data_IF_108246820929
#
_entry.id   IF_108246820929
#
_cell.length_a   1.000
_cell.length_b   1.000
_cell.length_c   1.000
_cell.angle_alpha   90.00
_cell.angle_beta   90.00
_cell.angle_gamma   90.00
#
_symmetry.space_group_name_H-M   'P 1'
#
loop_
_entity.id
_entity.type
_entity.pdbx_description
1 polymer ?
#
# COMPACT_ATOMS: atom_id res chain seq x y z
N UNK A 1 28.21 5.43 -3.75
CA UNK A 1 26.97 4.79 -3.82
C UNK A 1 26.06 5.22 -2.94
N UNK A 2 24.25 6.27 -3.09
CA UNK A 2 23.89 5.44 -1.88
C UNK A 2 22.95 4.82 -2.06
N UNK A 3 22.16 3.66 -1.36
CA UNK A 3 20.93 3.10 -1.02
C UNK A 3 19.87 4.02 -1.12
N UNK A 4 19.08 4.42 -1.86
CA UNK A 4 17.33 5.23 -1.87
C UNK A 4 15.93 3.66 -1.39
N UNK A 5 15.60 3.92 -0.82
CA UNK A 5 14.16 3.11 -0.63
C UNK A 5 13.34 4.78 -1.17
N UNK A 6 12.12 3.98 -2.18
CA UNK A 6 10.67 4.27 -2.30
C UNK A 6 9.69 4.28 -1.25
N UNK A 7 9.26 5.07 -0.57
CA UNK A 7 8.11 4.46 0.49
C UNK A 7 7.05 4.98 -0.01
N UNK A 8 6.87 5.99 -0.80
CA UNK A 8 5.46 6.73 -1.25
C UNK A 8 4.27 5.25 -1.18
N UNK A 9 4.87 4.75 -1.73
CA UNK A 9 3.34 3.67 -1.54
C UNK A 9 3.49 2.61 -0.61
N UNK A 10 4.53 2.22 -0.07
CA UNK A 10 4.40 1.02 0.97
C UNK A 10 4.87 1.04 2.00
N UNK A 11 5.24 2.57 2.30
CA UNK A 11 5.13 2.88 3.82
C UNK A 11 4.31 3.17 4.01
N UNK A 12 4.09 3.79 5.09
CA UNK A 12 2.72 3.92 6.40
C UNK A 12 2.35 3.38 6.49
N UNK A 13 2.71 1.93 6.99
CA UNK A 13 1.50 0.82 8.05
C UNK A 13 0.94 -0.31 6.78
N UNK A 14 1.13 0.59 5.50
CA UNK A 14 0.25 -0.68 4.28
C UNK A 14 0.68 -1.92 4.30
N UNK A 15 2.09 -2.32 4.84
CA UNK A 15 2.43 -3.48 4.50
C UNK A 15 2.24 -4.37 6.21
N UNK A 16 1.79 -3.57 7.40
CA UNK A 16 1.79 -4.03 8.49
C UNK A 16 2.89 -3.81 9.08
N UNK A 17 4.14 -3.08 8.37
CA UNK A 17 5.44 -2.28 9.37
C UNK A 17 5.09 -0.94 9.01
N UNK A 18 6.11 0.05 9.55
CA UNK A 18 5.75 1.26 9.44
C UNK A 18 6.26 2.01 7.98
N UNK A 19 7.72 1.44 8.00
CA UNK A 19 8.08 1.06 6.34
C UNK A 19 8.15 -0.07 6.16
N UNK A 20 8.36 -0.24 4.52
CA UNK A 20 7.90 -1.50 4.10
C UNK A 20 9.68 -2.51 4.06
N UNK A 21 10.54 -1.70 4.42
CA UNK A 21 11.91 -2.25 4.17
C UNK A 21 12.00 -2.82 5.61
N UNK A 22 11.83 -2.36 6.65
CA UNK A 22 11.59 -3.10 8.02
C UNK A 22 11.37 -4.69 7.68
N UNK A 23 11.07 -5.38 6.87
CA UNK A 23 10.51 -6.77 6.29
C UNK A 23 11.96 -7.12 6.12
N UNK A 24 12.90 -6.34 5.34
CA UNK A 24 13.75 -6.67 4.83
C UNK A 24 15.13 -6.48 5.80
N UNK A 25 15.00 -5.62 6.96
CA UNK A 25 16.15 -5.81 7.71
C UNK A 25 16.87 -7.08 7.92
N UNK A 26 18.57 -6.73 7.94
CA UNK A 26 19.45 -5.80 8.39
C UNK A 26 19.43 -4.80 7.08
N UNK A 27 18.61 -4.90 5.81
CA UNK A 27 19.30 -3.96 5.12
C UNK A 27 18.19 -2.60 5.28
N UNK A 28 19.48 -1.84 5.53
CA UNK A 28 18.81 -0.28 5.88
C UNK A 28 19.01 0.77 4.76
N UNK A 29 18.36 1.77 4.27
CA UNK A 29 18.24 2.17 3.41
C UNK A 29 19.65 3.73 3.79
N UNK A 30 20.09 4.30 2.77
CA UNK A 30 21.08 5.38 3.37
C UNK A 30 19.60 6.84 3.38
N UNK A 31 18.58 6.22 2.43
CA UNK A 31 17.49 7.58 2.23
C UNK A 31 16.61 6.72 1.93
N UNK A 32 14.93 7.15 2.41
CA UNK A 32 13.78 6.59 1.64
C UNK A 32 13.27 7.74 1.61
N UNK A 33 12.22 8.18 0.52
CA UNK A 33 11.28 8.95 0.41
C UNK A 33 9.83 8.43 0.95
N UNK A 34 8.84 9.29 1.50
CA UNK A 34 7.41 8.81 2.09
C UNK A 34 6.56 10.30 1.39
N UNK A 35 5.42 10.28 1.31
CA UNK A 35 3.94 10.44 0.78
C UNK A 35 2.72 9.96 1.20
N UNK A 36 2.17 10.48 0.22
CA UNK A 36 0.59 9.74 0.14
C UNK A 36 -0.01 9.92 1.77
N UNK A 37 -0.19 8.46 2.24
CA UNK A 37 -0.75 8.26 3.10
C UNK A 37 0.15 9.41 4.51
N UNK A 38 1.34 9.66 4.45
CA UNK A 38 1.81 10.71 4.97
C UNK A 38 1.04 12.02 5.17
N UNK A 39 0.12 12.19 3.87
CA UNK A 39 -0.37 13.82 3.49
C UNK A 39 0.65 14.65 3.66
N UNK A 40 2.05 14.28 3.57
CA UNK A 40 2.84 15.25 3.40
C UNK A 40 4.23 14.35 2.75
N UNK A 41 4.75 15.20 2.02
CA UNK A 41 5.76 14.12 1.51
C UNK A 41 7.27 14.88 1.54
N UNK A 42 8.18 13.80 1.80
CA UNK A 42 9.84 14.10 2.01
C UNK A 42 10.52 12.70 1.98
N UNK A 43 11.54 12.91 2.67
CA UNK A 43 12.91 12.62 2.93
C UNK A 43 12.92 12.24 4.01
N UNK A 44 13.74 10.44 4.65
CA UNK A 44 14.79 10.80 5.51
C UNK A 44 16.13 10.07 5.43
N UNK A 45 17.14 10.94 5.47
CA UNK A 45 18.29 10.53 5.26
C UNK A 45 19.00 10.18 6.93
N UNK A 46 19.88 9.15 6.23
CA UNK A 46 20.81 8.52 7.76
C UNK A 46 22.51 9.19 7.04
N UNK A 47 23.01 8.54 8.30
CA UNK A 47 24.44 9.73 8.38
C UNK A 47 25.29 9.83 7.30
N UNK A 48 25.09 8.26 6.40
CA UNK A 48 26.12 8.21 5.14
C UNK A 48 25.35 9.49 4.28
N UNK A 49 24.51 10.35 4.20
CA UNK A 49 24.29 11.88 3.62
C UNK A 49 25.07 12.54 3.86
N UNK A 50 26.21 12.78 4.96
CA UNK A 50 27.31 13.35 5.58
C UNK A 50 28.44 13.04 4.75
N UNK A 51 28.37 12.13 4.14
CA UNK A 51 29.94 12.41 3.16
C UNK A 51 29.95 13.00 2.06
N UNK A 52 29.10 13.31 1.39
CA UNK A 52 28.75 14.20 0.44
C UNK A 52 28.73 15.77 1.53
N UNK A 53 29.84 16.69 1.36
CA UNK A 53 30.23 17.78 2.05
C UNK A 53 29.61 18.67 1.47
N UNK A 54 28.77 18.85 0.56
CA UNK A 54 28.24 19.74 -0.39
C UNK A 54 26.55 19.70 -0.35
N UNK A 55 26.21 18.39 0.63
CA UNK A 55 24.57 17.75 0.67
C UNK A 55 24.07 19.04 0.75
N UNK A 56 22.20 18.73 0.30
CA UNK A 56 21.26 19.46 0.83
C UNK A 56 21.05 20.24 1.70
N UNK A 57 21.29 19.35 2.73
CA UNK A 57 20.98 19.81 4.24
C UNK A 57 22.51 20.75 5.01
N UNK A 58 23.29 21.07 4.30
CA UNK A 58 24.63 22.01 4.37
C UNK A 58 24.49 23.07 3.78
N UNK A 59 24.16 23.03 2.38
CA UNK A 59 23.63 24.10 1.24
C UNK A 59 22.29 24.53 1.51
N UNK A 60 22.91 25.65 1.97
CA UNK A 60 20.97 26.30 1.64
C UNK A 60 20.48 26.72 0.79
N UNK A 61 19.26 26.53 0.54
CA UNK A 61 18.42 26.55 -0.85
C UNK A 61 18.97 25.76 -1.73
N UNK A 62 19.25 24.40 -1.43
CA UNK A 62 19.26 23.20 -2.55
C UNK A 62 17.70 22.61 -2.15
N UNK A 63 17.16 22.46 -1.10
CA UNK A 63 16.23 22.09 -1.26
C UNK A 63 14.88 22.92 -0.22
N UNK A 64 14.24 23.58 -1.79
CA UNK A 64 13.17 24.38 -1.26
C UNK A 64 11.74 24.35 -1.39
N UNK A 65 10.94 24.53 -0.51
CA UNK A 65 9.40 24.50 -1.12
C UNK A 65 9.01 25.79 0.03
N UNK A 66 8.04 26.45 -1.57
CA UNK A 66 7.24 27.53 -0.58
C UNK A 66 6.10 26.89 0.17
N UNK A 67 5.50 25.63 -0.10
CA UNK A 67 4.41 25.19 0.81
C UNK A 67 4.58 24.02 1.13
N UNK A 68 6.31 23.13 1.41
CA UNK A 68 6.69 22.20 1.98
C UNK A 68 6.90 22.19 3.11
N UNK A 69 5.95 21.27 4.36
CA UNK A 69 5.80 21.26 5.78
C UNK A 69 5.30 22.58 6.30
N UNK A 70 4.81 23.25 6.13
CA UNK A 70 3.59 23.89 6.48
C UNK A 70 3.05 23.43 8.32
N UNK A 71 3.32 24.48 9.02
CA UNK A 71 2.48 24.41 10.60
C UNK A 71 1.48 23.16 10.18
N UNK A 72 0.31 23.79 9.70
CA UNK A 72 -0.51 22.73 9.16
C UNK A 72 -0.36 21.37 9.05
N UNK A 73 0.86 21.22 7.99
CA UNK A 73 1.32 20.02 7.82
C UNK A 73 2.16 19.19 8.67
N UNK A 74 2.51 19.80 9.72
CA UNK A 74 3.06 19.57 10.99
C UNK A 74 2.34 18.71 12.20
N UNK A 75 1.35 19.70 12.45
CA UNK A 75 0.27 19.39 13.20
C UNK A 75 -0.33 18.21 12.56
N UNK A 76 -0.97 18.06 10.95
CA UNK A 76 -1.85 16.34 10.95
C UNK A 76 -1.14 15.85 10.91
N UNK A 77 0.58 15.77 10.11
CA UNK A 77 1.52 14.64 10.42
C UNK A 77 2.00 14.28 12.28
N UNK A 78 1.66 14.84 12.68
CA UNK A 78 1.46 14.63 14.34
C UNK A 78 0.56 13.66 14.66
N UNK A 79 -0.38 14.33 14.27
CA UNK A 79 -2.04 13.46 14.91
C UNK A 79 -2.02 12.23 13.80
N UNK A 80 -1.72 12.15 12.74
CA UNK A 80 -1.56 10.85 12.25
C UNK A 80 -0.58 9.84 13.41
N UNK A 81 0.52 10.38 13.44
CA UNK A 81 1.41 9.65 14.50
C UNK A 81 0.84 9.01 15.53
N UNK A 82 -0.14 9.79 16.52
CA UNK A 82 -0.89 9.92 17.54
C UNK A 82 -2.06 9.02 16.90
N UNK A 83 -2.65 8.91 16.42
CA UNK A 83 -3.45 7.60 15.88
C UNK A 83 -2.91 6.27 15.61
N UNK A 84 -1.82 6.17 14.95
CA UNK A 84 -0.84 5.22 14.85
C UNK A 84 -0.67 4.38 16.03
N UNK A 85 -0.23 5.25 17.06
CA UNK A 85 0.21 4.78 18.35
C UNK A 85 -0.76 3.95 18.98
N UNK A 86 -2.19 5.17 19.01
CA UNK A 86 -2.93 5.08 19.99
C UNK A 86 -4.24 3.98 19.62
N UNK A 87 -3.87 4.23 18.39
CA UNK A 87 -5.39 2.90 17.86
C UNK A 87 -4.58 1.52 17.39
N UNK A 88 -3.21 1.56 17.72
CA UNK A 88 -2.52 0.19 17.50
C UNK A 88 -2.55 0.00 15.59
N UNK A 89 -2.46 0.94 14.97
CA UNK A 89 -2.84 0.70 13.64
C UNK A 89 -1.69 -0.22 13.08
N UNK A 90 -0.56 -0.27 12.84
CA UNK A 90 -0.18 -1.43 12.90
C UNK A 90 0.24 -2.93 13.16
N UNK A 91 -0.45 -2.97 14.41
CA UNK A 91 -1.06 -4.37 14.82
C UNK A 91 -2.33 -4.77 14.41
N UNK A 92 -2.84 -3.90 13.93
CA UNK A 92 -4.04 -4.41 13.21
C UNK A 92 -4.03 -4.67 11.88
N UNK A 93 -3.14 -4.04 10.81
CA UNK A 93 -2.96 -4.15 9.77
C UNK A 93 -1.81 -5.69 9.46
N UNK A 94 -1.14 -6.01 10.57
CA UNK A 94 -0.19 -6.78 10.72
C UNK A 94 -1.03 -8.23 11.27
N UNK A 95 -1.77 -8.58 12.27
CA UNK A 95 -2.34 -9.17 12.99
C UNK A 95 -3.48 -9.43 12.38
N UNK A 96 -4.74 -8.55 11.83
CA UNK A 96 -5.56 -8.82 11.87
C UNK A 96 -6.48 -8.73 10.54
N UNK A 97 -6.55 -7.60 9.90
CA UNK A 97 -6.65 -6.90 8.35
C UNK A 97 -6.11 -7.62 7.26
N UNK A 98 -4.61 -7.73 7.72
CA UNK A 98 -3.71 -8.00 6.91
C UNK A 98 -3.99 -9.78 6.66
N UNK A 99 -4.00 -10.95 7.28
CA UNK A 99 -4.09 -12.18 7.14
C UNK A 99 -5.87 -12.35 7.22
N UNK A 100 -6.73 -11.62 6.97
CA UNK A 100 -8.06 -11.52 7.08
C UNK A 100 -7.97 -11.20 5.32
N UNK A 101 -7.84 -10.14 4.92
CA UNK A 101 -7.56 -10.06 3.24
C UNK A 101 -6.87 -10.99 2.76
N UNK A 102 -5.73 -11.19 2.89
CA UNK A 102 -4.76 -12.79 2.44
C UNK A 102 -5.51 -13.95 2.25
N UNK A 103 -6.25 -14.38 3.16
CA UNK A 103 -7.18 -15.68 3.03
C UNK A 103 -8.50 -15.32 2.70
N UNK A 104 -8.94 -14.55 2.39
CA UNK A 104 -10.13 -14.30 1.39
C UNK A 104 -9.83 -14.13 0.01
N UNK A 105 -8.60 -13.29 -0.76
CA UNK A 105 -7.76 -13.82 -1.59
C UNK A 105 -7.61 -14.50 -2.12
N UNK A 106 -6.38 -15.89 -1.09
CA UNK A 106 -6.56 -17.59 -1.86
C UNK A 106 -7.59 -18.16 -1.80
N UNK A 107 -8.37 -17.76 -0.82
CA UNK A 107 -10.11 -18.71 -1.42
C UNK A 107 -10.27 -17.91 -2.82
N UNK A 108 -10.11 -16.63 -3.15
CA UNK A 108 -10.91 -16.66 -4.31
C UNK A 108 -10.01 -17.66 -5.48
N UNK A 109 -8.65 -17.72 -5.48
CA UNK A 109 -7.35 -18.17 -6.17
C UNK A 109 -8.00 -19.74 -6.25
N UNK A 110 -8.31 -20.42 -5.16
CA UNK A 110 -8.90 -21.55 -5.40
C UNK A 110 -10.15 -21.64 -6.17
N UNK A 111 -11.27 -20.78 -5.94
CA UNK A 111 -12.37 -20.92 -5.91
C UNK A 111 -12.47 -20.85 -7.93
N UNK A 112 -11.88 -19.83 -8.37
CA UNK A 112 -11.65 -19.75 -9.48
C UNK A 112 -10.21 -19.99 -10.48
N UNK A 113 -9.73 -21.49 -10.41
CA UNK A 113 -8.90 -21.93 -10.67
C UNK A 113 -8.25 -21.93 -12.49
N UNK A 114 -7.30 -20.82 -12.87
CA UNK A 114 -6.90 -20.95 -14.43
C UNK A 114 -7.36 -19.17 -14.50
N UNK A 115 -8.26 -18.99 -13.66
CA UNK A 115 -8.93 -16.94 -14.18
C UNK A 115 -8.01 -16.45 -13.12
N UNK A 116 -7.82 -16.29 -11.89
CA UNK A 116 -7.28 -15.86 -10.45
C UNK A 116 -6.08 -16.42 -10.43
N UNK A 117 -4.96 -16.06 -10.18
CA UNK A 117 -3.53 -16.80 -10.00
C UNK A 117 -2.57 -15.72 -9.20
N UNK A 118 -1.46 -16.21 -8.39
CA UNK A 118 -0.62 -15.48 -8.08
C UNK A 118 -0.82 -14.44 -7.17
N UNK A 119 -1.62 -14.81 -6.05
CA UNK A 119 -2.39 -14.23 -4.60
C UNK A 119 -0.89 -13.94 -4.06
N UNK A 120 -0.70 -12.17 -4.37
CA UNK A 120 0.76 -11.49 -3.55
C UNK A 120 0.41 -10.89 -2.78
N UNK A 121 1.08 -10.42 -1.81
CA UNK A 121 1.14 -8.70 -1.03
C UNK A 121 1.27 -9.18 0.60
N UNK A 122 1.79 -8.12 1.25
CA UNK A 122 2.08 -8.09 2.54
C UNK A 122 1.02 -6.95 3.06
N UNK A 123 0.21 -7.32 4.61
CA UNK A 123 -0.54 -6.19 5.08
C UNK A 123 -1.87 -6.10 4.07
N UNK A 124 -2.18 -4.87 3.94
CA UNK A 124 -3.06 -4.62 3.01
C UNK A 124 -2.96 -4.13 1.71
N UNK A 125 -1.59 -4.43 1.51
CA UNK A 125 -1.32 -4.22 -0.19
C UNK A 125 -1.01 -5.65 -0.55
N UNK A 126 -1.82 -5.85 -0.93
CA UNK A 126 -1.96 -7.14 -1.90
C UNK A 126 -2.64 -7.25 -3.38
N UNK A 127 -2.11 -8.06 -3.93
CA UNK A 127 -2.63 -7.66 -5.09
C UNK A 127 -3.02 -9.74 -5.82
N UNK A 128 -3.94 -9.76 -7.00
CA UNK A 128 -3.85 -11.06 -7.74
C UNK A 128 -3.59 -11.01 -9.16
N UNK A 129 -3.70 -11.73 -9.89
CA UNK A 129 -3.07 -11.67 -11.68
C UNK A 129 -4.68 -12.23 -12.13
N UNK A 130 -5.31 -11.65 -13.16
CA UNK A 130 -6.14 -12.41 -13.66
C UNK A 130 -5.95 -12.92 -15.19
N UNK A 131 -6.24 -14.37 -15.33
CA UNK A 131 -5.30 -14.66 -17.07
C UNK A 131 -5.01 -13.93 -18.08
N UNK A 132 -5.98 -12.97 -18.23
CA UNK A 132 -5.39 -12.28 -19.43
C UNK A 132 -6.16 -10.44 -18.97
N UNK A 133 -5.69 -9.32 -20.02
CA UNK A 133 -5.87 -7.99 -19.57
C UNK A 133 -7.79 -7.86 -19.82
N UNK A 134 -8.29 -8.76 -20.87
CA UNK A 134 -9.51 -8.06 -21.04
C UNK A 134 -10.64 -9.01 -20.38
N UNK A 135 -10.51 -9.98 -19.70
CA UNK A 135 -10.99 -10.46 -18.78
C UNK A 135 -11.26 -9.78 -17.29
N UNK A 136 -9.89 -9.52 -16.89
CA UNK A 136 -9.52 -7.94 -15.79
C UNK A 136 -9.95 -6.47 -16.08
N UNK A 137 -10.11 -5.98 -16.99
CA UNK A 137 -11.23 -4.63 -17.50
C UNK A 137 -12.74 -5.41 -17.42
N UNK A 138 -13.30 -6.13 -17.78
CA UNK A 138 -14.47 -6.61 -17.46
C UNK A 138 -14.34 -6.83 -15.86
N UNK A 139 -13.59 -7.64 -15.24
CA UNK A 139 -13.87 -7.78 -13.80
C UNK A 139 -13.87 -6.42 -12.82
N UNK A 140 -13.22 -6.15 -13.31
CA UNK A 140 -13.46 -4.20 -12.70
C UNK A 140 -14.42 -3.12 -12.81
N UNK A 141 -14.89 -3.89 -14.06
CA UNK A 141 -15.98 -3.17 -14.62
C UNK A 141 -17.37 -3.37 -13.71
N UNK A 142 -17.24 -4.65 -13.42
CA UNK A 142 -18.17 -5.25 -12.63
C UNK A 142 -18.26 -5.51 -11.13
N UNK A 143 -17.44 -5.31 -10.81
CA UNK A 143 -17.21 -4.90 -9.36
C UNK A 143 -17.71 -3.51 -9.33
N UNK A 144 -17.13 -2.34 -9.76
CA UNK A 144 -17.94 -0.97 -9.77
C UNK A 144 -19.09 -1.03 -10.49
N UNK A 145 -19.83 -2.20 -10.61
CA UNK A 145 -21.20 -2.09 -10.92
C UNK A 145 -21.81 -2.19 -9.83
N UNK A 146 -21.15 -3.22 -8.81
CA UNK A 146 -21.48 -3.55 -7.77
C UNK A 146 -20.71 -2.75 -6.33
N UNK A 147 -20.79 -1.66 -6.56
CA UNK A 147 -20.12 -0.36 -5.49
C UNK A 147 -18.75 -0.18 -5.10
N UNK A 148 -18.18 -1.50 -5.87
CA UNK A 148 -16.72 -1.59 -5.30
C UNK A 148 -15.80 -0.90 -6.22
N UNK A 149 -15.29 0.27 -5.54
CA UNK A 149 -13.81 0.78 -6.45
C UNK A 149 -12.66 0.08 -6.42
N UNK A 150 -12.43 -0.76 -6.90
CA UNK A 150 -11.15 -1.61 -7.13
C UNK A 150 -10.24 -1.26 -7.97
N UNK A 151 -8.83 -1.18 -8.69
CA UNK A 151 -8.09 -1.03 -9.23
C UNK A 151 -7.28 -2.07 -10.03
N UNK A 152 -7.07 -1.86 -11.79
CA UNK A 152 -5.56 -2.72 -11.62
C UNK A 152 -4.27 -2.04 -11.71
N UNK A 153 -3.12 -2.95 -11.50
CA UNK A 153 -2.28 -2.92 -11.80
C UNK A 153 -1.06 -3.43 -13.17
N UNK A 154 -0.58 -2.79 -13.86
CA UNK A 154 0.24 -3.82 -14.78
C UNK A 154 -0.97 -4.19 -15.82
N UNK A 155 -0.33 -4.92 -17.00
CA UNK A 155 -1.47 -5.96 -17.60
C UNK A 155 -2.90 -6.30 -17.14
N UNK A 156 -2.67 -7.64 -16.24
CA UNK A 156 -3.80 -8.63 -15.80
C UNK A 156 -3.32 -8.39 -14.26
N UNK A 157 -3.33 -7.48 -13.24
CA UNK A 157 -3.27 -7.66 -11.83
C UNK A 157 -4.57 -6.66 -11.31
N UNK A 158 -4.97 -7.30 -10.54
CA UNK A 158 -5.90 -6.55 -9.76
C UNK A 158 -4.96 -5.96 -8.06
N UNK A 159 -5.00 -4.99 -7.80
CA UNK A 159 -4.54 -4.12 -6.38
C UNK A 159 -5.36 -3.63 -5.70
N UNK A 160 -5.24 -4.58 -4.53
CA UNK A 160 -6.14 -4.08 -2.88
C UNK A 160 -5.00 -3.54 -2.15
N UNK A 161 -5.72 -2.57 -1.86
CA UNK A 161 -4.76 -1.57 -0.96
C UNK A 161 -6.22 -0.14 0.09
N UNK A 162 -7.02 -1.40 0.28
CA UNK A 162 -8.09 -0.31 1.00
C UNK A 162 -7.93 0.29 2.25
N UNK A 163 -8.69 0.80 3.45
CA UNK A 163 -8.02 1.65 4.32
C UNK A 163 -7.24 1.21 5.43
N UNK A 164 -6.57 1.89 6.29
CA UNK A 164 -5.65 0.81 7.33
C UNK A 164 -6.45 0.29 8.20
N UNK A 165 -7.49 1.38 8.67
CA UNK A 165 -8.80 0.83 10.08
C UNK A 165 -9.79 0.51 9.12
N UNK A 166 -9.54 -0.38 7.42
CA UNK A 166 -10.74 -0.82 7.35
C UNK A 166 -10.93 -2.06 8.06
N UNK A 167 -12.76 -1.88 7.86
CA UNK A 167 -13.50 -3.54 9.21
C UNK A 167 -13.44 -4.47 8.14
N UNK A 168 -13.43 -5.22 9.18
CA UNK A 168 -13.25 -7.01 8.48
C UNK A 168 -14.21 -6.80 7.70
N UNK A 169 -16.16 -6.38 8.22
CA UNK A 169 -17.19 -6.87 7.69
C UNK A 169 -17.28 -6.51 5.88
N UNK A 170 -16.10 -4.98 5.65
CA UNK A 170 -15.73 -4.21 4.55
C UNK A 170 -15.19 -4.85 3.45
N UNK A 171 -14.04 -5.70 4.53
CA UNK A 171 -12.95 -6.46 3.61
C UNK A 171 -13.75 -7.93 3.10
N UNK A 172 -14.34 -8.31 3.98
CA UNK A 172 -15.72 -9.60 3.39
C UNK A 172 -16.28 -9.26 2.51
N UNK A 173 -17.08 -7.88 2.49
CA UNK A 173 -18.04 -7.70 1.08
C UNK A 173 -16.80 -7.36 0.37
N UNK A 174 -15.93 -6.97 0.37
CA UNK A 174 -15.03 -6.69 -0.52
C UNK A 174 -14.54 -8.07 -1.76
N UNK A 175 -14.34 -8.95 -0.96
CA UNK A 175 -14.19 -10.71 -1.30
C UNK A 175 -15.65 -11.07 -1.79
N UNK A 176 -17.00 -11.07 -1.27
CA UNK A 176 -17.93 -10.96 -2.13
C UNK A 176 -18.39 -10.83 -3.20
N UNK A 177 -18.13 -9.19 -3.34
CA UNK A 177 -18.16 -8.63 -4.77
C UNK A 177 -17.27 -9.12 -5.62
N UNK A 178 -16.44 -9.71 -4.96
CA UNK A 178 -15.06 -10.05 -6.09
C UNK A 178 -15.78 -11.63 -6.92
N UNK A 179 -16.02 -12.40 -4.91
CA UNK A 179 -16.36 -13.36 -6.16
C UNK A 179 -18.03 -13.48 -6.88
N UNK A 180 -18.71 -12.36 -6.88
CA UNK A 180 -20.03 -12.34 -7.99
C UNK A 180 -19.59 -11.68 -9.09
N UNK A 181 -18.01 -10.92 -9.25
CA UNK A 181 -17.74 -10.38 -10.34
C UNK A 181 -16.96 -11.14 -10.87
N UNK A 182 -16.12 -12.60 -10.79
CA UNK A 182 -15.88 -13.31 -11.19
C UNK A 182 -16.73 -14.46 -11.95
N UNK A 183 -18.03 -14.62 -11.20
CA UNK A 183 -18.74 -15.62 -11.92
C UNK A 183 -19.71 -15.10 -13.13
N UNK A 184 -19.97 -14.01 -12.84
CA UNK A 184 -20.28 -12.78 -13.92
C UNK A 184 -19.65 -12.86 -15.38
N UNK A 185 -18.30 -12.65 -14.89
CA UNK A 185 -17.09 -12.68 -15.87
C UNK A 185 -16.43 -13.80 -16.61
N UNK A 186 -15.84 -14.84 -15.83
CA UNK A 186 -14.88 -15.66 -16.00
C UNK A 186 -16.76 -16.89 -16.48
N UNK A 187 -16.06 -16.96 -17.87
CA UNK A 187 -17.36 -18.27 -18.63
C UNK A 187 -16.83 -19.28 -17.44
N UNK A 188 -18.12 -20.24 -17.04
CA UNK A 188 -18.03 -21.66 -16.73
C UNK A 188 -17.29 -22.44 -18.17
#
# INVERSE_FOLDING_TARGET
MLLIFDEVQCGMGITGKMWAWEHHAPVKPDLFSFGKKAQICGLIAGPRVDEVKDNCFKVSSRINSTWGGTVVDMVRAQKYLEIYRDEKVLDYVSNVAGPALYAGLKELESEFPGYIRNVRGKGLMCAYDICCPELRDKFLKECHKNNMLILGCGSNTVRFRPALNVPLEDLQLGIDISRKAAQAVFKK
#
